data_IF_206948118687
#
_entry.id   IF_206948118687
#
_cell.length_a   1.000
_cell.length_b   1.000
_cell.length_c   1.000
_cell.angle_alpha   90.00
_cell.angle_beta   90.00
_cell.angle_gamma   90.00
#
_symmetry.space_group_name_H-M   'P 1'
#
loop_
_entity.id
_entity.type
_entity.pdbx_description
1 polymer ?
#
# COMPACT_ATOMS: atom_id res chain seq x y z
N UNK A 1 -12.50 -3.66 -0.61
CA UNK A 1 -12.08 -4.00 -2.53
C UNK A 1 -12.24 -3.46 -3.19
N UNK A 2 -11.92 -2.14 -3.74
CA UNK A 2 -11.98 -1.40 -4.95
C UNK A 2 -11.45 -1.97 -6.84
N UNK A 3 -10.58 -2.98 -6.36
CA UNK A 3 -10.48 -3.54 -7.43
C UNK A 3 -10.61 -4.99 -7.23
N UNK A 4 -11.56 -5.79 -8.35
CA UNK A 4 -11.90 -7.34 -8.15
C UNK A 4 -12.00 -7.69 -9.18
N UNK A 5 -12.48 -9.01 -9.41
CA UNK A 5 -13.00 -9.77 -10.59
C UNK A 5 -13.85 -8.61 -11.54
N UNK A 6 -14.67 -7.77 -11.16
CA UNK A 6 -15.36 -7.08 -12.47
C UNK A 6 -14.10 -6.23 -12.92
N UNK A 7 -13.45 -5.53 -12.29
CA UNK A 7 -12.32 -4.58 -12.73
C UNK A 7 -10.98 -5.08 -13.44
N UNK A 8 -10.67 -6.11 -13.12
CA UNK A 8 -9.77 -7.49 -13.95
C UNK A 8 -10.48 -7.68 -15.09
N UNK A 9 -11.88 -7.71 -15.14
CA UNK A 9 -12.52 -7.86 -16.69
C UNK A 9 -12.54 -6.99 -17.43
N UNK A 10 -12.49 -5.72 -16.77
CA UNK A 10 -12.46 -4.70 -17.85
C UNK A 10 -11.04 -4.37 -18.08
N UNK A 11 -10.05 -4.68 -17.71
CA UNK A 11 -8.53 -4.69 -18.18
C UNK A 11 -8.00 -4.68 -19.27
N UNK A 12 -6.75 -4.78 -19.97
CA UNK A 12 -6.37 -5.08 -21.53
C UNK A 12 -5.71 -6.30 -20.66
N UNK A 13 -5.35 -7.76 -21.68
CA UNK A 13 -4.64 -8.60 -21.13
C UNK A 13 -2.71 -8.20 -21.03
N UNK A 14 -2.67 -7.16 -21.71
CA UNK A 14 -1.30 -6.01 -21.71
C UNK A 14 -0.77 -5.32 -20.35
N UNK A 15 -2.08 -4.98 -19.67
CA UNK A 15 -2.15 -4.33 -18.12
C UNK A 15 -0.79 -5.00 -17.05
N UNK A 16 -0.88 -3.73 -16.61
CA UNK A 16 -0.31 -4.08 -15.12
C UNK A 16 -1.01 -3.35 -13.89
N UNK A 17 -1.51 -4.26 -12.93
CA UNK A 17 -1.53 -3.73 -12.09
C UNK A 17 -0.43 -3.51 -10.59
N UNK A 18 -0.20 -2.06 -10.26
CA UNK A 18 0.91 -1.21 -8.99
C UNK A 18 0.03 -1.09 -7.77
N UNK A 19 -0.22 -1.78 -6.83
CA UNK A 19 -0.41 -1.44 -5.54
C UNK A 19 0.90 -0.96 -4.52
N UNK A 20 0.90 0.31 -4.20
CA UNK A 20 1.86 1.01 -2.79
C UNK A 20 0.71 1.43 -1.74
N UNK A 21 -0.63 1.59 -2.09
CA UNK A 21 -1.27 2.18 -1.41
C UNK A 21 -1.73 1.52 0.04
N UNK A 22 -2.18 0.63 0.16
CA UNK A 22 -2.80 0.19 1.65
C UNK A 22 -3.52 -1.35 0.87
N UNK A 23 -3.43 -2.60 2.00
CA UNK A 23 -4.59 -3.99 1.68
C UNK A 23 -5.68 -3.75 1.56
N UNK A 24 -6.35 -4.39 0.74
CA UNK A 24 -7.96 -4.20 0.99
C UNK A 24 -8.77 -3.32 -0.22
N UNK A 25 -7.19 -2.81 -0.61
CA UNK A 25 -7.69 -2.06 -2.24
C UNK A 25 -8.36 -2.87 -3.21
N UNK A 26 -7.25 -3.99 -3.24
CA UNK A 26 -7.22 -4.75 -4.42
C UNK A 26 -7.57 -6.29 -3.65
N UNK A 27 -8.70 -6.92 -4.36
CA UNK A 27 -8.86 -8.42 -3.48
C UNK A 27 -7.88 -9.28 -4.08
N UNK A 28 -7.12 -9.59 -3.38
CA UNK A 28 -6.05 -10.74 -3.86
C UNK A 28 -6.47 -12.13 -4.19
N UNK A 29 -7.71 -12.22 -4.00
CA UNK A 29 -7.62 -13.53 -4.56
C UNK A 29 -8.36 -13.40 -6.01
N UNK A 30 -9.03 -12.17 -6.44
CA UNK A 30 -9.41 -11.59 -7.56
C UNK A 30 -8.18 -11.56 -8.27
N UNK A 31 -7.22 -11.27 -7.57
CA UNK A 31 -6.06 -10.87 -8.16
C UNK A 31 -5.02 -11.74 -8.75
N UNK A 32 -4.95 -13.09 -7.52
CA UNK A 32 -4.24 -14.45 -8.41
C UNK A 32 -5.16 -15.15 -9.35
N UNK A 33 -6.61 -14.57 -9.17
CA UNK A 33 -7.25 -15.67 -10.66
C UNK A 33 -6.89 -14.26 -11.83
N UNK A 34 -6.60 -13.26 -11.78
CA UNK A 34 -6.38 -12.99 -12.81
C UNK A 34 -5.19 -12.96 -13.39
N UNK A 35 -4.12 -12.83 -12.43
CA UNK A 35 -2.48 -12.86 -12.74
C UNK A 35 -2.43 -14.66 -13.84
N UNK A 36 -2.89 -15.49 -12.68
CA UNK A 36 -3.00 -17.04 -13.54
C UNK A 36 -3.88 -17.38 -14.61
N UNK A 37 -4.88 -16.81 -14.38
CA UNK A 37 -5.64 -16.94 -16.12
C UNK A 37 -5.19 -15.99 -17.15
N UNK A 38 -4.13 -15.17 -16.86
CA UNK A 38 -3.31 -14.42 -17.94
C UNK A 38 -4.25 -13.34 -18.44
N UNK A 39 -5.25 -12.78 -17.40
CA UNK A 39 -6.37 -11.96 -17.72
C UNK A 39 -5.42 -10.15 -17.82
N UNK A 40 -4.67 -10.03 -17.27
CA UNK A 40 -3.54 -9.28 -16.88
C UNK A 40 -2.41 -9.85 -17.03
N UNK A 41 -1.21 -8.93 -17.28
CA UNK A 41 -0.19 -9.42 -17.71
C UNK A 41 0.96 -9.74 -16.70
N UNK A 42 0.69 -8.79 -15.33
CA UNK A 42 1.81 -8.65 -14.40
C UNK A 42 0.86 -7.78 -12.79
N UNK A 43 1.21 -7.60 -11.67
CA UNK A 43 1.35 -6.85 -10.85
C UNK A 43 2.75 -6.64 -10.17
N UNK A 44 2.65 -5.45 -9.27
CA UNK A 44 3.44 -4.95 -8.02
C UNK A 44 2.91 -5.18 -6.60
N UNK A 45 3.18 -5.71 -5.89
CA UNK A 45 2.96 -5.06 -4.59
C UNK A 45 3.80 -4.28 -3.50
N UNK A 46 3.64 -3.90 -3.09
CA UNK A 46 4.36 -3.38 -1.80
C UNK A 46 2.93 -3.31 -0.41
N UNK A 47 2.06 -3.69 -0.08
CA UNK A 47 1.02 -3.68 0.60
C UNK A 47 -0.25 -4.97 0.45
N UNK A 48 -0.67 -5.88 1.60
CA UNK A 48 -1.32 -6.79 1.76
C UNK A 48 -2.24 -6.77 2.45
N UNK A 49 -3.69 -7.84 2.32
CA UNK A 49 -4.62 -7.40 3.30
C UNK A 49 -4.19 -7.74 4.75
N UNK A 50 -3.17 -8.92 4.99
CA UNK A 50 -2.50 -9.03 6.31
C UNK A 50 -0.70 -8.90 6.42
N UNK A 51 -0.68 -8.01 7.12
CA UNK A 51 0.58 -7.50 7.19
C UNK A 51 1.13 -7.98 8.70
N UNK A 52 2.18 -8.57 8.85
CA UNK A 52 2.63 -9.35 8.01
C UNK A 52 1.98 -10.50 7.11
N UNK A 53 2.29 -10.35 5.48
CA UNK A 53 1.82 -11.68 4.97
C UNK A 53 2.01 -12.70 5.01
N UNK A 54 1.50 -13.83 5.61
CA UNK A 54 1.55 -15.17 5.40
C UNK A 54 2.19 -15.73 4.35
N UNK A 55 2.79 -16.70 4.59
CA UNK A 55 4.07 -17.28 3.64
C UNK A 55 3.58 -18.46 2.90
N UNK A 56 1.67 -18.64 3.12
CA UNK A 56 1.08 -19.69 2.36
C UNK A 56 0.44 -18.60 1.39
N UNK A 57 0.46 -17.19 1.51
CA UNK A 57 -0.27 -16.47 0.39
C UNK A 57 0.24 -16.43 -1.17
N UNK A 58 -0.96 -16.99 -1.78
CA UNK A 58 -0.71 -17.98 -3.02
C UNK A 58 -0.15 -16.82 -3.87
N UNK A 59 0.02 -15.51 -4.21
CA UNK A 59 0.12 -14.66 -4.72
C UNK A 59 2.01 -14.99 -4.95
N UNK A 60 2.59 -15.77 -3.89
CA UNK A 60 3.77 -15.32 -3.78
C UNK A 60 4.70 -17.02 -4.23
N UNK A 61 3.24 -17.13 -4.96
CA UNK A 61 3.97 -18.16 -6.13
C UNK A 61 4.30 -18.15 -7.35
N UNK A 62 3.49 -16.94 -7.70
CA UNK A 62 3.02 -16.46 -9.58
C UNK A 62 4.75 -15.95 -9.44
N UNK A 63 4.92 -16.03 -10.91
CA UNK A 63 5.87 -15.24 -11.81
C UNK A 63 5.82 -13.96 -11.78
N UNK A 64 4.52 -13.71 -12.21
CA UNK A 64 4.45 -12.51 -12.85
C UNK A 64 3.84 -11.49 -11.82
N UNK A 65 4.05 -11.80 -10.42
CA UNK A 65 4.28 -10.67 -9.47
C UNK A 65 5.79 -10.12 -8.86
N UNK A 66 5.62 -9.05 -8.79
CA UNK A 66 6.64 -8.50 -7.93
C UNK A 66 6.04 -8.15 -6.70
N UNK A 67 7.01 -8.52 -5.64
CA UNK A 67 6.36 -8.42 -4.37
C UNK A 67 7.30 -7.75 -2.95
N UNK A 68 7.16 -6.55 -2.59
CA UNK A 68 8.06 -6.13 -1.40
C UNK A 68 7.09 -5.97 -0.18
N UNK A 69 8.41 -5.46 0.72
CA UNK A 69 7.87 -5.77 2.23
C UNK A 69 7.25 -4.50 2.88
N UNK A 70 5.82 -3.86 2.36
CA UNK A 70 5.24 -2.08 2.68
C UNK A 70 6.67 -1.54 2.85
N UNK A 71 7.84 -1.45 1.72
CA UNK A 71 9.12 -0.50 2.10
C UNK A 71 8.86 0.69 0.98
N UNK A 72 7.89 0.61 0.10
CA UNK A 72 8.26 1.41 -1.47
C UNK A 72 7.64 2.62 -1.03
N UNK A 73 7.82 3.51 0.26
CA UNK A 73 8.21 4.89 0.37
C UNK A 73 9.51 4.70 1.76
N UNK A 74 10.31 3.88 1.30
CA UNK A 74 11.08 4.40 2.87
C UNK A 74 12.55 4.06 1.81
N UNK A 75 12.87 5.37 2.12
CA UNK A 75 14.24 6.00 1.53
C UNK A 75 14.84 6.55 2.97
N UNK A 76 16.39 6.57 2.71
CA UNK A 76 16.95 7.06 3.76
C UNK A 76 16.94 9.08 3.53
N UNK A 77 16.11 9.26 2.89
CA UNK A 77 16.06 11.02 2.92
C UNK A 77 14.52 10.65 3.36
N UNK A 78 12.96 10.09 3.09
CA UNK A 78 11.92 9.86 3.77
C UNK A 78 12.13 9.15 5.08
N UNK A 79 12.80 8.30 5.49
CA UNK A 79 13.10 8.10 7.25
C UNK A 79 13.52 9.78 7.90
N UNK A 80 14.52 10.59 7.32
CA UNK A 80 15.17 11.31 7.91
C UNK A 80 13.77 12.47 8.19
N UNK A 81 12.84 12.75 7.08
CA UNK A 81 12.00 13.89 7.02
C UNK A 81 10.95 13.35 7.94
N UNK A 82 10.40 12.27 7.96
CA UNK A 82 8.96 11.52 8.96
C UNK A 82 9.82 11.67 10.09
N UNK A 83 11.13 11.08 10.68
CA UNK A 83 11.31 11.32 12.19
C UNK A 83 11.74 12.56 12.53
N UNK A 84 11.85 13.99 11.92
CA UNK A 84 12.29 15.18 12.45
C UNK A 84 11.18 15.67 12.64
N UNK A 85 10.08 15.29 11.42
CA UNK A 85 8.69 16.17 11.36
C UNK A 85 8.06 15.10 13.02
N UNK A 86 8.11 14.22 13.08
CA UNK A 86 6.96 13.70 14.16
C UNK A 86 7.67 14.12 15.62
N UNK A 87 9.35 14.59 15.49
CA UNK A 87 9.83 14.95 17.02
C UNK A 87 8.88 16.46 17.11
N UNK A 88 9.47 17.04 15.79
CA UNK A 88 9.21 18.77 15.78
C UNK A 88 7.54 18.46 16.03
N UNK A 89 6.30 18.14 15.59
CA UNK A 89 5.24 18.58 16.19
C UNK A 89 4.58 18.07 17.47
N UNK A 90 5.76 17.00 18.48
CA UNK A 90 5.26 16.96 19.62
C UNK A 90 5.92 17.94 20.09
N UNK A 91 7.23 18.94 19.44
CA UNK A 91 7.87 19.80 20.25
C UNK A 91 6.55 21.07 20.42
N UNK A 92 6.23 20.97 19.19
CA UNK A 92 5.28 22.44 19.24
C UNK A 92 4.34 22.14 19.70
N UNK A 93 3.73 21.25 19.75
CA UNK A 93 2.15 20.88 20.74
C UNK A 93 2.52 21.39 22.06
N UNK A 94 3.81 21.00 22.82
CA UNK A 94 4.16 21.25 24.51
C UNK A 94 4.30 22.95 24.13
N UNK A 95 4.95 23.72 23.22
CA UNK A 95 5.12 24.77 23.04
C UNK A 95 3.66 25.48 22.54
N UNK A 96 2.20 25.14 22.50
CA UNK A 96 1.16 25.54 22.06
C UNK A 96 1.18 26.32 20.82
N UNK A 97 2.17 25.57 19.85
CA UNK A 97 2.56 26.37 18.02
C UNK A 97 2.31 25.45 17.14
N UNK A 98 1.76 23.98 17.56
CA UNK A 98 1.06 23.51 16.37
C UNK A 98 0.08 23.39 15.66
N UNK A 99 1.02 23.57 14.22
CA UNK A 99 -0.03 23.76 12.77
C UNK A 99 -1.35 22.71 13.00
N UNK A 100 -2.15 23.24 13.19
CA UNK A 100 -3.37 22.19 12.93
C UNK A 100 -3.89 21.42 12.17
N UNK A 101 -3.11 21.79 10.76
CA UNK A 101 -3.21 21.21 9.65
C UNK A 101 -2.48 19.73 9.53
N UNK A 102 -1.88 19.49 10.30
CA UNK A 102 -0.80 18.23 10.83
C UNK A 102 -2.07 17.20 12.02
N UNK A 103 -2.96 17.78 12.51
CA UNK A 103 -4.11 17.12 13.17
C UNK A 103 -5.49 16.96 12.29
N UNK A 104 -5.18 15.20 12.39
CA UNK A 104 -6.39 14.31 11.59
C UNK A 104 -7.50 15.12 12.68
N UNK A 105 -7.52 14.91 14.01
CA UNK A 105 -8.67 15.56 14.91
C UNK A 105 -8.82 16.33 15.44
N UNK A 106 -8.91 17.67 15.15
CA UNK A 106 -8.88 18.95 15.93
C UNK A 106 -9.83 19.09 16.74
N UNK A 107 -10.88 18.45 17.29
CA UNK A 107 -12.02 18.60 18.08
C UNK A 107 -11.40 17.88 19.35
N UNK A 108 -10.12 17.40 19.59
CA UNK A 108 -9.33 16.76 20.46
C UNK A 108 -8.75 18.10 21.47
N UNK A 109 -8.54 19.45 20.74
CA UNK A 109 -7.47 20.55 21.20
C UNK A 109 -7.85 21.16 22.19
#
# INVERSE_FOLDING_TARGET
DMFSSEEFSMMKDTSFLINCARGGIVNELALHEALTSKKIRAAGLDVYDDEPSSSSNPLFSLENVLLSPHIAGVTVEATIRMSKQSVQNVLDLFDNKINPEVIINTNVL
#
